data_IF_614590754493
#
_entry.id   IF_614590754493
#
_cell.length_a   1.000
_cell.length_b   1.000
_cell.length_c   1.000
_cell.angle_alpha   90.00
_cell.angle_beta   90.00
_cell.angle_gamma   90.00
#
_symmetry.space_group_name_H-M   'P 1'
#
loop_
_entity.id
_entity.type
_entity.pdbx_description
1 polymer ?
#
# COMPACT_ATOMS: atom_id res chain seq x y z
N UNK A 1 21.65 2.16 -16.54
CA UNK A 1 19.76 1.48 -16.97
C UNK A 1 19.54 1.46 -15.32
N UNK A 2 18.03 1.32 -15.36
CA UNK A 2 17.08 1.05 -14.09
C UNK A 2 16.67 0.22 -13.92
N UNK A 3 16.63 -1.06 -13.27
CA UNK A 3 16.16 -2.17 -13.46
C UNK A 3 15.54 -2.50 -11.82
N UNK A 4 14.27 -3.14 -12.43
CA UNK A 4 13.19 -3.59 -11.40
C UNK A 4 13.50 -5.39 -11.44
N UNK A 5 13.41 -6.13 -10.45
CA UNK A 5 12.61 -7.64 -10.85
C UNK A 5 11.26 -8.20 -11.32
N UNK A 6 10.18 -6.69 -10.55
CA UNK A 6 9.18 -6.82 -11.66
C UNK A 6 8.57 -5.49 -11.69
N UNK A 7 7.76 -5.09 -12.35
CA UNK A 7 7.33 -3.33 -12.58
C UNK A 7 6.09 -3.33 -12.05
N UNK A 8 5.76 -4.22 -11.29
CA UNK A 8 4.14 -3.80 -10.59
C UNK A 8 4.05 -4.98 -9.58
N UNK A 9 4.09 -4.71 -8.21
CA UNK A 9 4.14 -5.20 -7.25
C UNK A 9 2.88 -4.54 -6.07
N UNK A 10 2.54 -5.50 -5.27
CA UNK A 10 1.77 -5.30 -4.02
C UNK A 10 2.63 -4.31 -2.94
N UNK A 11 1.82 -3.16 -2.42
CA UNK A 11 2.66 -2.24 -1.53
C UNK A 11 3.61 -3.05 -0.49
N UNK A 12 2.93 -4.17 0.31
CA UNK A 12 3.69 -4.82 1.58
C UNK A 12 4.73 -5.92 0.65
N UNK A 13 5.04 -6.20 -0.91
CA UNK A 13 5.55 -7.16 -1.53
C UNK A 13 7.09 -6.40 -1.82
N UNK A 14 8.20 -6.46 -1.26
CA UNK A 14 9.40 -5.63 -1.86
C UNK A 14 9.69 -5.66 -3.03
N UNK A 15 10.36 -4.95 -3.60
CA UNK A 15 11.16 -4.88 -4.99
C UNK A 15 12.42 -4.85 -4.85
N UNK A 16 13.53 -5.47 -5.86
CA UNK A 16 14.83 -5.14 -6.09
C UNK A 16 14.69 -4.49 -7.11
N UNK A 17 16.11 -3.36 -6.67
CA UNK A 17 16.11 -2.47 -7.88
C UNK A 17 17.87 -2.63 -8.10
N UNK A 18 18.41 -2.46 -9.71
CA UNK A 18 19.54 -2.20 -9.65
C UNK A 18 19.61 -0.73 -10.81
N UNK A 19 21.09 -0.69 -10.50
CA UNK A 19 20.86 0.51 -11.33
C UNK A 19 22.50 -0.08 -12.32
N UNK A 20 22.27 -0.10 -13.48
CA UNK A 20 22.98 -1.13 -14.15
C UNK A 20 23.70 -0.13 -15.70
N UNK A 21 25.01 -0.72 -16.07
CA UNK A 21 25.53 -0.13 -17.44
C UNK A 21 26.32 2.01 -16.97
N UNK A 22 26.63 1.70 -15.98
CA UNK A 22 27.39 3.45 -15.49
C UNK A 22 28.85 2.57 -15.99
N UNK A 23 30.00 3.49 -15.60
CA UNK A 23 31.26 3.92 -15.35
C UNK A 23 31.46 3.08 -13.93
N UNK A 24 32.30 2.60 -13.84
CA UNK A 24 33.01 2.10 -12.93
C UNK A 24 33.33 2.95 -11.53
N UNK A 25 33.30 2.92 -10.36
CA UNK A 25 33.28 4.01 -9.87
C UNK A 25 32.48 5.00 -9.90
N UNK A 26 31.45 5.39 -10.41
CA UNK A 26 31.02 6.45 -10.78
C UNK A 26 29.85 6.74 -9.98
N UNK A 27 29.62 7.93 -9.14
CA UNK A 27 28.43 8.55 -8.52
C UNK A 27 26.86 8.54 -9.62
N UNK A 28 25.78 7.90 -8.95
CA UNK A 28 24.79 7.72 -9.65
C UNK A 28 23.57 8.16 -9.04
N UNK A 29 22.66 9.34 -8.92
CA UNK A 29 21.93 9.70 -8.15
C UNK A 29 20.71 8.83 -8.31
N UNK A 30 19.97 8.84 -7.94
CA UNK A 30 18.58 7.70 -7.89
C UNK A 30 17.35 8.87 -7.05
N UNK A 31 16.87 9.18 -8.00
CA UNK A 31 15.19 9.85 -7.65
C UNK A 31 14.07 9.22 -7.51
N UNK A 32 13.32 8.83 -6.68
CA UNK A 32 12.06 7.97 -6.58
C UNK A 32 10.97 9.58 -6.75
N UNK A 33 10.05 9.78 -7.19
CA UNK A 33 8.83 10.86 -7.20
C UNK A 33 7.28 9.65 -7.09
N UNK A 34 6.34 10.06 -6.25
CA UNK A 34 4.87 9.91 -6.22
C UNK A 34 4.32 10.96 -6.19
N UNK A 35 3.36 10.63 -6.83
CA UNK A 35 1.80 11.91 -6.64
C UNK A 35 0.67 10.46 -6.20
N UNK A 36 0.17 11.37 -5.21
CA UNK A 36 -0.76 10.55 -4.82
C UNK A 36 -2.02 11.38 -5.22
N UNK A 37 -3.43 10.33 -5.10
CA UNK A 37 -4.32 10.89 -5.42
C UNK A 37 -5.18 11.91 -4.33
N UNK A 38 -4.73 12.32 -3.37
CA UNK A 38 -4.88 13.39 -2.56
C UNK A 38 -4.10 14.76 -3.26
N UNK A 39 -3.49 14.68 -4.35
CA UNK A 39 -2.80 16.08 -4.77
C UNK A 39 -1.41 16.17 -3.73
N UNK A 40 -0.86 15.17 -2.62
CA UNK A 40 0.38 15.26 -2.13
C UNK A 40 1.41 14.48 -3.20
N UNK A 41 2.84 15.07 -3.19
CA UNK A 41 4.01 14.61 -4.01
C UNK A 41 4.89 14.72 -2.92
N UNK A 42 5.75 13.63 -2.84
CA UNK A 42 6.58 12.69 -2.28
C UNK A 42 7.74 12.66 -2.75
N UNK A 43 8.93 12.10 -2.62
CA UNK A 43 10.47 12.31 -3.43
C UNK A 43 11.52 11.53 -2.50
N UNK A 44 12.33 10.63 -2.91
CA UNK A 44 12.99 10.58 -2.31
C UNK A 44 14.53 10.78 -3.03
N UNK A 45 16.03 10.94 -2.49
CA UNK A 45 16.85 11.23 -3.27
C UNK A 45 18.14 10.64 -3.27
N UNK A 46 19.00 9.38 -3.55
CA UNK A 46 19.68 8.73 -2.69
C UNK A 46 20.89 8.79 -3.92
N UNK A 47 22.33 9.13 -3.29
CA UNK A 47 23.63 8.62 -4.51
C UNK A 47 23.83 7.29 -4.07
N UNK A 48 25.14 6.93 -5.30
CA UNK A 48 25.63 5.63 -4.68
C UNK A 48 26.58 5.45 -5.78
N UNK A 49 27.73 4.89 -5.37
CA UNK A 49 28.82 4.77 -6.05
C UNK A 49 28.89 3.26 -6.71
N UNK A 50 28.88 3.27 -7.90
CA UNK A 50 28.89 2.44 -8.75
C UNK A 50 29.97 0.83 -8.72
N UNK A 51 29.75 0.11 -8.14
CA UNK A 51 31.21 -1.01 -8.24
C UNK A 51 31.79 -0.91 -9.48
N UNK A 52 33.09 -2.27 -9.57
CA UNK A 52 33.43 -2.31 -10.11
C UNK A 52 33.07 -2.92 -12.08
N UNK A 53 31.80 -3.30 -12.07
CA UNK A 53 31.00 -3.87 -13.09
C UNK A 53 30.15 -2.63 -13.75
N UNK A 54 30.34 -1.05 -12.94
CA UNK A 54 29.37 -0.10 -13.09
C UNK A 54 27.97 -0.49 -12.89
N UNK A 55 27.82 -1.30 -11.46
CA UNK A 55 26.54 -1.60 -11.29
C UNK A 55 26.52 -0.81 -9.47
N UNK A 56 25.04 -0.80 -9.34
CA UNK A 56 24.61 -0.73 -7.71
C UNK A 56 23.54 -1.72 -7.77
N UNK A 57 23.87 -2.38 -6.74
CA UNK A 57 22.53 -3.34 -5.95
C UNK A 57 22.00 -2.57 -4.71
N UNK A 58 20.77 -1.96 -4.76
CA UNK A 58 20.21 -1.68 -3.53
C UNK A 58 19.99 -2.56 -2.49
N UNK A 59 20.11 -3.70 -2.59
CA UNK A 59 19.77 -4.98 -1.81
C UNK A 59 20.89 -5.05 -0.87
N UNK A 60 22.26 -4.36 -1.81
CA UNK A 60 23.20 -4.93 -1.17
C UNK A 60 24.23 -3.46 -0.49
N UNK A 61 24.37 -2.77 -1.22
CA UNK A 61 25.08 -1.36 -1.34
C UNK A 61 24.15 -0.11 -0.49
N UNK A 62 25.19 0.20 0.01
CA UNK A 62 24.51 1.42 1.43
C UNK A 62 24.44 2.71 -0.02
N UNK A 63 23.76 3.94 0.03
CA UNK A 63 24.06 5.20 -0.30
C UNK A 63 24.91 5.89 0.58
N UNK A 64 26.25 6.47 -0.51
CA UNK A 64 26.68 7.45 0.00
C UNK A 64 25.87 9.01 0.87
N UNK A 65 25.37 9.06 0.22
CA UNK A 65 24.32 10.34 0.82
C UNK A 65 22.70 10.84 0.16
N UNK A 66 22.16 10.57 1.09
CA UNK A 66 20.51 10.98 0.56
C UNK A 66 19.88 10.92 1.90
N UNK A 67 18.70 10.84 1.09
CA UNK A 67 17.16 10.38 2.37
C UNK A 67 16.99 9.10 3.28
N UNK A 68 18.46 8.67 2.85
CA UNK A 68 18.15 7.56 4.01
C UNK A 68 19.98 6.93 4.05
N UNK A 69 20.12 6.22 5.38
CA UNK A 69 21.69 5.80 5.66
C UNK A 69 21.38 4.22 5.36
N UNK A 70 22.57 3.55 4.83
CA UNK A 70 22.81 1.83 5.11
C UNK A 70 21.90 1.26 4.13
N UNK A 71 22.12 0.00 4.14
CA UNK A 71 21.68 -0.58 3.13
C UNK A 71 19.86 -1.38 3.36
N UNK A 72 19.28 -0.23 2.23
CA UNK A 72 17.81 -0.36 2.93
C UNK A 72 17.21 -0.64 1.02
N UNK A 73 16.84 -1.87 0.58
CA UNK A 73 16.67 -2.39 -0.41
C UNK A 73 14.87 -1.41 -1.05
N UNK A 74 14.25 -1.27 -0.05
CA UNK A 74 12.77 0.24 -0.45
C UNK A 74 13.64 1.44 0.20
N UNK A 75 14.41 1.57 0.70
CA UNK A 75 14.89 3.08 0.85
C UNK A 75 13.94 4.04 0.39
N UNK A 76 14.63 3.79 -1.15
CA UNK A 76 13.62 4.86 -2.53
C UNK A 76 12.17 4.92 -1.76
N UNK A 77 11.67 4.22 -1.33
CA UNK A 77 9.72 4.70 -1.04
C UNK A 77 9.76 4.91 0.65
N UNK A 78 10.72 4.33 1.48
CA UNK A 78 9.97 4.21 3.18
C UNK A 78 10.76 6.04 3.37
N UNK A 79 11.55 6.42 2.77
CA UNK A 79 12.44 7.53 3.20
C UNK A 79 12.25 8.38 2.22
N UNK A 80 11.24 8.86 1.54
CA UNK A 80 10.34 9.65 0.74
C UNK A 80 10.31 10.79 1.55
N UNK A 81 10.39 11.90 1.47
CA UNK A 81 9.79 13.26 2.21
C UNK A 81 8.47 14.09 1.39
N UNK A 82 7.44 14.41 1.66
CA UNK A 82 6.50 15.21 1.33
C UNK A 82 7.27 16.72 0.72
N UNK A 83 6.59 16.65 -0.47
CA UNK A 83 7.18 18.28 -1.22
C UNK A 83 6.41 19.27 -0.59
N UNK A 84 7.25 20.53 -0.56
CA UNK A 84 6.48 21.40 -0.48
C UNK A 84 5.29 22.28 -1.90
N UNK A 85 4.49 21.91 -0.93
CA UNK A 85 2.79 22.98 -1.88
C UNK A 85 1.98 21.84 -1.99
N UNK A 86 1.01 22.21 -2.97
CA UNK A 86 -0.47 21.18 -3.37
C UNK A 86 -0.98 21.35 -1.86
N UNK A 87 -2.74 22.02 -2.17
CA UNK A 87 -3.77 21.49 -1.47
C UNK A 87 -3.72 19.90 -1.00
N UNK A 88 -4.16 19.26 -0.32
CA UNK A 88 -4.45 18.01 0.01
C UNK A 88 -5.63 17.80 0.06
N UNK A 89 -6.17 16.75 -0.48
CA UNK A 89 -7.60 16.84 -0.87
C UNK A 89 -8.22 15.22 -0.28
N UNK A 90 -8.94 14.94 0.47
CA UNK A 90 -9.77 13.32 0.68
C UNK A 90 -9.66 12.90 -0.62
N UNK A 91 -9.08 11.38 -0.05
CA UNK A 91 -9.03 10.04 -0.99
C UNK A 91 -9.99 9.61 -1.98
N UNK A 92 -10.44 9.67 -3.28
CA UNK A 92 -11.78 9.42 -3.64
C UNK A 92 -12.04 7.63 -3.24
N UNK A 93 -13.08 7.56 -2.96
CA UNK A 93 -13.70 6.34 -2.69
C UNK A 93 -13.50 5.49 -3.62
N UNK A 94 -12.41 4.02 -3.28
CA UNK A 94 -12.27 2.70 -3.77
C UNK A 94 -10.82 3.34 -4.69
N UNK A 95 -10.12 3.96 -4.28
CA UNK A 95 -8.54 4.66 -4.55
C UNK A 95 -7.45 3.34 -4.65
N UNK A 96 -8.20 2.58 -3.31
CA UNK A 96 -7.56 0.88 -3.50
C UNK A 96 -6.95 0.30 -4.43
N UNK A 97 -8.24 0.28 -5.41
CA UNK A 97 -8.13 -0.64 -6.58
C UNK A 97 -7.31 0.23 -7.46
N UNK A 98 -6.93 1.11 -7.41
CA UNK A 98 -5.79 2.03 -8.23
C UNK A 98 -4.38 1.30 -7.76
N UNK A 99 -3.20 1.46 -8.82
CA UNK A 99 -1.94 1.84 -8.79
C UNK A 99 -1.39 2.82 -8.30
N UNK A 100 -0.71 3.39 -7.73
CA UNK A 100 0.45 4.95 -7.40
C UNK A 100 1.66 4.00 -8.42
N UNK A 101 1.65 4.91 -9.57
CA UNK A 101 3.26 5.24 -9.72
C UNK A 101 4.37 5.86 -8.55
N UNK A 102 5.52 4.88 -8.91
CA UNK A 102 6.87 5.25 -8.61
C UNK A 102 7.92 6.05 -9.53
N UNK A 103 7.76 6.91 -9.81
CA UNK A 103 8.56 7.36 -11.13
C UNK A 103 10.31 7.04 -10.30
N UNK A 104 10.86 6.80 -11.11
CA UNK A 104 12.40 6.81 -10.56
C UNK A 104 13.27 7.02 -11.94
N UNK A 105 14.08 7.73 -11.32
CA UNK A 105 14.81 8.29 -12.23
C UNK A 105 16.47 8.24 -11.82
N UNK A 106 17.49 7.78 -12.68
CA UNK A 106 18.85 7.59 -11.94
C UNK A 106 19.47 8.45 -13.52
N UNK A 107 20.52 9.76 -12.49
CA UNK A 107 21.24 10.22 -13.30
C UNK A 107 22.56 10.15 -12.94
N UNK A 108 23.43 9.80 -13.50
CA UNK A 108 24.66 9.88 -13.26
C UNK A 108 25.61 11.40 -13.01
N UNK A 109 26.62 11.52 -12.91
CA UNK A 109 27.63 13.00 -13.03
C UNK A 109 27.96 13.07 -14.13
N UNK A 110 27.94 12.48 -15.31
CA UNK A 110 28.13 12.58 -16.62
C UNK A 110 26.96 13.00 -17.55
N UNK A 111 25.97 13.32 -17.18
CA UNK A 111 24.36 13.63 -17.53
C UNK A 111 24.08 12.24 -18.04
N UNK A 112 24.41 11.34 -18.30
CA UNK A 112 23.80 10.17 -18.25
C UNK A 112 22.45 10.22 -17.53
N UNK A 113 21.18 9.58 -17.89
CA UNK A 113 19.84 9.52 -17.40
C UNK A 113 19.26 8.46 -18.09
N UNK A 114 18.59 7.37 -17.14
CA UNK A 114 17.80 6.08 -17.35
C UNK A 114 16.34 6.42 -16.38
N UNK A 115 15.32 5.78 -16.58
CA UNK A 115 14.38 6.01 -15.85
C UNK A 115 13.10 4.79 -16.03
N UNK A 116 12.61 4.82 -14.75
CA UNK A 116 12.04 3.46 -14.76
C UNK A 116 10.21 3.81 -14.59
N UNK A 117 9.35 3.30 -14.74
CA UNK A 117 8.02 3.62 -13.68
C UNK A 117 7.42 2.03 -13.11
N UNK A 118 7.68 1.91 -11.62
CA UNK A 118 7.22 1.26 -11.10
C UNK A 118 5.80 1.03 -10.29
N UNK A 119 4.61 0.24 -10.41
CA UNK A 119 3.64 0.42 -10.06
C UNK A 119 3.42 -0.46 -8.81
N UNK A 120 2.50 0.71 -7.77
CA UNK A 120 2.61 -0.36 -6.40
C UNK A 120 0.97 -0.39 -6.10
N UNK A 121 0.80 -1.60 -6.11
CA UNK A 121 -0.74 -1.93 -5.64
C UNK A 121 -1.51 -2.07 -4.30
N UNK A 122 -2.59 -1.25 -3.74
CA UNK A 122 -3.19 -1.93 -2.50
C UNK A 122 -3.95 -2.80 -3.02
N UNK A 123 -4.81 -3.25 -3.74
CA UNK A 123 -5.26 -4.54 -4.68
C UNK A 123 -4.63 -5.01 -5.15
N UNK A 124 -4.54 -6.39 -5.14
CA UNK A 124 -4.18 -7.18 -6.21
C UNK A 124 -4.94 -7.18 -7.17
N UNK A 125 -4.76 -7.77 -8.01
CA UNK A 125 -4.88 -8.27 -9.83
C UNK A 125 -6.38 -9.46 -9.39
N UNK A 126 -7.22 -8.95 -9.69
CA UNK A 126 -8.64 -10.04 -9.96
C UNK A 126 -9.18 -9.64 -8.56
N UNK A 127 -8.71 -8.87 -7.05
CA UNK A 127 -9.46 -8.72 -5.94
C UNK A 127 -10.39 -7.76 -6.44
N UNK A 128 -11.72 -8.77 -5.40
CA UNK A 128 -13.08 -7.56 -6.08
C UNK A 128 -12.80 -6.44 -4.73
N UNK A 129 -13.92 -5.54 -5.16
CA UNK A 129 -14.37 -4.95 -4.43
C UNK A 129 -15.65 -4.29 -3.95
N UNK A 130 -16.53 -4.87 -3.36
CA UNK A 130 -17.88 -4.82 -2.94
C UNK A 130 -18.66 -3.58 -1.45
N UNK A 131 -18.45 -2.72 -2.04
CA UNK A 131 -19.23 -1.59 -0.58
C UNK A 131 -20.67 -2.30 -0.56
N UNK A 132 -20.91 -2.70 1.07
CA UNK A 132 -21.79 -2.93 1.91
C UNK A 132 -22.55 -1.66 2.31
N UNK A 133 -24.01 -1.99 2.31
CA UNK A 133 -24.68 -1.24 2.88
C UNK A 133 -26.33 -1.63 2.96
N UNK A 134 -26.68 -3.02 3.89
CA UNK A 134 -27.48 -4.01 3.50
C UNK A 134 -27.34 -4.12 5.22
N UNK A 135 -28.45 -4.99 5.79
CA UNK A 135 -28.74 -5.69 6.40
C UNK A 135 -28.23 -4.61 8.13
N UNK A 136 -28.58 -3.43 8.25
CA UNK A 136 -27.70 -2.59 9.55
C UNK A 136 -26.72 -2.72 9.16
N UNK A 137 -25.62 -3.21 7.76
CA UNK A 137 -24.10 -3.53 8.40
C UNK A 137 -23.38 -2.02 6.98
N UNK A 138 -22.39 -0.92 7.64
CA UNK A 138 -22.11 -0.57 6.87
C UNK A 138 -20.38 -0.86 6.63
N UNK A 139 -20.37 -0.93 5.85
CA UNK A 139 -18.64 -1.15 5.55
C UNK A 139 -18.01 -1.74 3.43
N UNK A 140 -17.30 -2.12 3.13
CA UNK A 140 -16.22 -2.69 2.04
C UNK A 140 -15.88 -3.88 1.95
N UNK A 141 -16.37 -5.13 1.28
CA UNK A 141 -16.02 -6.22 1.37
C UNK A 141 -15.08 -6.62 0.10
N UNK A 142 -13.95 -7.20 0.47
CA UNK A 142 -12.61 -7.42 -0.34
C UNK A 142 -12.48 -8.86 -0.48
N UNK A 143 -12.71 -9.80 -1.48
CA UNK A 143 -12.60 -11.07 -1.78
C UNK A 143 -11.53 -11.49 -2.96
N UNK A 144 -11.04 -12.43 -2.43
CA UNK A 144 -9.97 -12.91 -3.51
C UNK A 144 -10.45 -13.64 -4.80
N UNK A 145 -9.25 -13.40 -5.69
CA UNK A 145 -9.78 -13.72 -7.53
C UNK A 145 -10.04 -14.93 -6.99
N UNK A 146 -9.75 -15.99 -6.73
CA UNK A 146 -9.64 -17.52 -6.41
C UNK A 146 -11.09 -17.87 -6.20
N UNK A 147 -12.11 -19.08 -6.27
CA UNK A 147 -13.15 -19.22 -5.92
C UNK A 147 -12.54 -19.60 -4.33
N UNK A 148 -14.19 -19.26 -3.49
CA UNK A 148 -14.27 -19.44 -1.65
C UNK A 148 -14.36 -21.22 -1.82
N UNK A 149 -13.96 -21.41 -0.51
CA UNK A 149 -14.45 -20.36 0.57
C UNK A 149 -13.03 -20.11 1.44
N UNK A 150 -12.85 -18.64 1.87
CA UNK A 150 -11.82 -18.21 2.43
C UNK A 150 -11.86 -18.15 3.73
N UNK A 151 -10.16 -18.22 4.63
CA UNK A 151 -10.55 -17.88 5.76
C UNK A 151 -10.76 -16.20 5.56
N UNK A 152 -11.67 -15.66 6.96
CA UNK A 152 -11.80 -13.91 7.16
C UNK A 152 -11.28 -13.55 8.02
N UNK A 153 -11.43 -11.55 7.70
CA UNK A 153 -11.08 -10.56 8.23
C UNK A 153 -12.17 -9.78 8.45
N UNK A 154 -12.21 -9.02 9.79
CA UNK A 154 -13.19 -8.28 10.14
C UNK A 154 -12.26 -7.17 10.14
N UNK A 155 -12.05 -6.03 9.51
CA UNK A 155 -10.78 -5.17 9.75
C UNK A 155 -11.81 -3.91 10.09
N UNK A 156 -11.17 -3.39 11.34
CA UNK A 156 -11.59 -2.40 11.92
C UNK A 156 -10.79 -1.18 12.13
N UNK A 157 -11.18 0.31 11.63
CA UNK A 157 -10.21 1.29 11.61
C UNK A 157 -10.15 1.56 13.22
N UNK A 158 -8.87 2.49 13.33
CA UNK A 158 -8.69 3.18 14.66
C UNK A 158 -9.24 4.00 15.03
N UNK A 159 -8.90 4.92 15.86
CA UNK A 159 -9.28 6.58 16.49
C UNK A 159 -9.96 7.40 15.54
N UNK A 160 -9.28 7.29 14.16
CA UNK A 160 -9.89 8.23 13.22
C UNK A 160 -11.20 7.75 12.57
N UNK A 161 -11.84 6.67 12.97
CA UNK A 161 -12.77 6.06 12.12
C UNK A 161 -12.56 5.57 10.70
N UNK A 162 -13.60 5.72 10.01
CA UNK A 162 -13.70 5.62 8.86
C UNK A 162 -13.43 4.02 8.09
N UNK A 163 -13.53 3.80 6.89
CA UNK A 163 -13.28 1.98 6.38
C UNK A 163 -11.53 1.88 6.03
N UNK A 164 -10.97 1.27 6.97
CA UNK A 164 -9.80 0.54 6.21
C UNK A 164 -9.69 0.17 5.41
N UNK A 165 -9.96 0.20 4.09
CA UNK A 165 -9.44 -0.03 2.97
C UNK A 165 -8.37 -0.79 2.30
N UNK A 166 -7.35 -0.01 2.81
CA UNK A 166 -5.83 -0.31 2.36
C UNK A 166 -5.66 -1.90 3.50
N UNK A 167 -6.16 -1.88 4.53
CA UNK A 167 -5.66 -3.20 4.76
C UNK A 167 -6.84 -4.06 4.61
N UNK A 168 -7.81 -4.48 3.95
CA UNK A 168 -8.69 -5.34 3.91
C UNK A 168 -8.24 -5.69 2.27
N UNK A 169 -7.96 -4.89 1.63
CA UNK A 169 -7.11 -5.18 -0.07
C UNK A 169 -6.24 -6.23 0.02
N UNK A 170 -5.25 -5.69 0.83
CA UNK A 170 -4.20 -6.28 0.81
C UNK A 170 -4.48 -7.75 1.69
N UNK A 171 -5.16 -7.93 2.52
CA UNK A 171 -5.75 -9.22 3.12
C UNK A 171 -6.32 -9.82 2.35
N UNK A 172 -6.94 -9.39 1.19
CA UNK A 172 -7.73 -10.04 -0.13
C UNK A 172 -6.56 -10.56 -1.27
N UNK A 173 -5.50 -9.83 -1.71
CA UNK A 173 -4.35 -10.02 -2.08
C UNK A 173 -4.01 -11.79 -1.48
N UNK A 174 -3.62 -12.07 -0.77
CA UNK A 174 -3.39 -12.82 0.63
C UNK A 174 -4.47 -13.83 0.41
N UNK A 175 -5.59 -14.35 -0.28
CA UNK A 175 -6.15 -15.00 -0.24
C UNK A 175 -7.36 -15.04 1.12
N UNK A 176 -7.38 -13.84 1.82
CA UNK A 176 -8.55 -14.14 2.84
C UNK A 176 -9.72 -12.97 2.04
N UNK A 177 -10.83 -13.56 2.77
CA UNK A 177 -12.12 -12.23 2.44
C UNK A 177 -11.67 -11.41 3.74
N UNK A 178 -11.99 -10.14 3.91
CA UNK A 178 -11.82 -8.87 4.08
C UNK A 178 -13.11 -7.94 4.00
N UNK A 179 -13.20 -7.57 5.40
CA UNK A 179 -14.36 -7.25 5.73
C UNK A 179 -14.27 -5.78 6.48
N UNK A 180 -13.79 -4.58 5.52
CA UNK A 180 -13.25 -2.90 6.26
C UNK A 180 -14.54 -2.64 6.58
N UNK A 181 -14.74 -2.80 8.02
CA UNK A 181 -16.16 -2.28 8.85
C UNK A 181 -16.06 -1.28 9.46
N UNK A 182 -17.04 -0.52 8.93
CA UNK A 182 -17.59 0.92 9.70
C UNK A 182 -17.94 1.19 10.67
N UNK A 183 -17.68 1.30 12.18
CA UNK A 183 -18.78 1.92 13.37
C UNK A 183 -18.37 2.95 13.80
N UNK A 184 -18.01 3.80 12.93
CA UNK A 184 -18.43 5.39 13.16
C UNK A 184 -17.37 6.56 11.98
N UNK A 185 -17.69 7.23 12.05
CA UNK A 185 -17.34 8.52 11.21
C UNK A 185 -17.25 7.76 9.70
N UNK A 186 -18.59 7.19 9.49
CA UNK A 186 -19.16 7.26 7.92
C UNK A 186 -20.19 7.54 7.84
N UNK A 187 -20.36 7.73 6.33
CA UNK A 187 -22.18 8.20 6.06
C UNK A 187 -23.30 6.85 7.03
N UNK A 188 -23.99 6.96 7.76
CA UNK A 188 -24.92 6.63 8.22
C UNK A 188 -24.68 5.87 9.28
N UNK A 189 -23.53 6.17 9.58
CA UNK A 189 -22.86 5.38 11.74
C UNK A 189 -22.76 6.98 12.09
N UNK A 190 -22.83 6.66 13.38
CA UNK A 190 -22.25 7.61 14.31
C UNK A 190 -20.97 8.28 13.89
N UNK A 191 -21.31 9.69 14.35
CA UNK A 191 -20.08 10.93 13.95
C UNK A 191 -18.64 10.84 14.50
N UNK A 192 -18.85 10.11 15.69
CA UNK A 192 -17.53 9.78 16.97
C UNK A 192 -17.65 8.54 17.97
N UNK A 193 -16.59 8.61 18.03
CA UNK A 193 -16.51 7.36 18.73
C UNK A 193 -16.66 7.13 20.04
N UNK A 194 -18.30 7.40 20.51
CA UNK A 194 -18.71 7.37 21.65
C UNK A 194 -20.18 6.17 21.63
N UNK A 195 -20.15 5.30 23.05
CA UNK A 195 -21.07 4.72 23.43
C UNK A 195 -21.32 3.45 22.13
N UNK A 196 -19.90 2.95 21.04
CA UNK A 196 -20.30 2.25 20.19
C UNK A 196 -21.34 0.77 20.49
N UNK A 197 -22.49 0.29 20.28
CA UNK A 197 -22.94 -0.79 20.73
C UNK A 197 -21.72 -2.02 20.10
N UNK A 198 -22.11 -3.24 20.67
CA UNK A 198 -21.00 -4.45 20.61
C UNK A 198 -21.71 -5.00 19.76
N UNK A 199 -23.46 -4.96 19.82
CA UNK A 199 -24.76 -5.66 18.89
C UNK A 199 -24.23 -5.19 17.54
N UNK A 200 -23.66 -4.00 17.52
CA UNK A 200 -23.32 -3.74 15.49
C UNK A 200 -22.12 -4.76 14.89
N UNK A 201 -21.25 -5.36 16.18
CA UNK A 201 -20.09 -6.20 15.68
C UNK A 201 -20.52 -7.36 15.70
N UNK A 202 -21.30 -7.77 16.73
CA UNK A 202 -21.99 -9.06 16.87
C UNK A 202 -22.69 -9.32 15.28
N UNK A 203 -23.59 -8.28 15.09
CA UNK A 203 -24.72 -8.64 13.69
C UNK A 203 -23.47 -8.20 12.73
N UNK A 204 -22.79 -7.47 12.46
CA UNK A 204 -21.57 -8.03 11.52
C UNK A 204 -21.04 -9.41 11.26
N UNK A 205 -20.54 -9.62 12.64
CA UNK A 205 -19.70 -11.06 12.68
C UNK A 205 -21.06 -12.48 11.90
N UNK A 206 -21.91 -12.69 12.78
CA UNK A 206 -23.64 -13.36 11.98
C UNK A 206 -23.75 -13.12 10.16
N UNK A 207 -23.75 -11.91 9.93
CA UNK A 207 -23.40 -11.98 8.37
C UNK A 207 -22.44 -12.17 7.52
N UNK A 208 -21.28 -11.93 8.41
CA UNK A 208 -19.96 -12.65 7.46
C UNK A 208 -20.46 -14.36 8.15
N UNK A 209 -21.01 -15.00 8.89
CA UNK A 209 -20.85 -16.20 9.01
C UNK A 209 -22.07 -17.10 8.38
N UNK A 210 -22.29 -16.32 7.63
CA UNK A 210 -23.99 -16.16 7.03
C UNK A 210 -23.72 -16.58 5.86
N UNK A 211 -22.00 -15.97 4.98
CA UNK A 211 -21.99 -15.92 3.48
C UNK A 211 -21.21 -17.32 2.96
N UNK A 212 -21.35 -17.33 1.70
CA UNK A 212 -20.84 -19.06 1.27
C UNK A 212 -19.22 -18.91 1.19
N UNK A 213 -19.05 -17.58 0.81
CA UNK A 213 -17.44 -17.34 0.45
C UNK A 213 -17.02 -17.25 1.56
N UNK A 214 -17.56 -17.86 3.16
CA UNK A 214 -16.65 -17.98 4.44
C UNK A 214 -16.77 -19.82 4.88
N UNK A 215 -17.68 -20.01 4.46
CA UNK A 215 -18.27 -21.28 4.91
C UNK A 215 -17.67 -21.66 6.33
N UNK A 216 -17.12 -22.63 6.47
CA UNK A 216 -16.76 -23.24 7.88
C UNK A 216 -15.56 -22.78 8.57
N UNK A 217 -14.63 -22.05 7.39
CA UNK A 217 -13.35 -21.26 7.65
C UNK A 217 -13.52 -20.57 8.94
N UNK A 218 -12.02 -20.06 9.32
CA UNK A 218 -11.76 -18.75 10.53
C UNK A 218 -12.25 -17.60 10.12
N UNK A 219 -12.85 -17.27 11.18
CA UNK A 219 -13.16 -15.23 11.00
C UNK A 219 -12.06 -15.05 11.92
N UNK A 220 -11.34 -14.01 11.93
CA UNK A 220 -10.96 -13.48 12.91
C UNK A 220 -11.01 -11.79 12.87
N UNK A 221 -11.01 -11.43 13.77
CA UNK A 221 -10.89 -9.59 14.12
C UNK A 221 -9.39 -8.94 14.40
N UNK A 222 -9.56 -7.89 13.28
CA UNK A 222 -8.45 -6.83 13.17
C UNK A 222 -8.66 -5.53 13.40
N UNK A 223 -8.37 -4.79 13.96
CA UNK A 223 -7.88 -3.44 14.22
C UNK A 223 -6.83 -2.88 14.98
N UNK A 224 -6.32 -1.80 14.49
CA UNK A 224 -5.29 -0.80 15.37
C UNK A 224 -5.82 -0.12 16.52
N UNK A 225 -5.16 0.13 17.76
CA UNK A 225 -5.27 1.16 18.41
C UNK A 225 -6.96 0.87 19.08
N UNK A 226 -7.78 1.59 18.95
CA UNK A 226 -9.43 1.34 19.12
C UNK A 226 -9.95 0.45 18.54
N UNK A 227 -9.44 0.03 17.85
CA UNK A 227 -10.17 -0.67 17.05
C UNK A 227 -9.46 -2.45 17.25
N UNK A 228 -8.47 -2.29 18.11
CA UNK A 228 -8.12 -4.00 18.85
C UNK A 228 -8.65 -3.97 20.16
#
# INVERSE_FOLDING_TARGET
MVVVDHASALIDQPVALELRGYAAGQPVTLTASMEFADGSRWQSHTTFVTDESGCVDLTRQAPVSGTYEGVAAMGFIWSAERQPGGDVHPFPAGIVMRPWLVELEARASDGTTSRLTLERRGAGIGVMREPIRREGIVGTLFLPPEPGPHPAVMVLSGGTGGLSEGRAAILASHGYAALALGYFGVEGLPRGLVNIPLEYFERAIRWMRAQPWLGDRLLAVSGPSRGG
#
